data_IF_374489421382
#
_entry.id   IF_374489421382
#
_cell.length_a   1.000
_cell.length_b   1.000
_cell.length_c   1.000
_cell.angle_alpha   90.00
_cell.angle_beta   90.00
_cell.angle_gamma   90.00
#
_symmetry.space_group_name_H-M   'P 1'
#
loop_
_entity.id
_entity.type
_entity.pdbx_description
1 polymer ?
#
# COMPACT_ATOMS: atom_id res chain seq x y z
N UNK A 1 -20.16 43.34 -12.12
CA UNK A 1 -21.14 43.07 -11.48
C UNK A 1 -21.24 41.98 -10.69
N UNK A 2 -20.24 40.60 -11.32
CA UNK A 2 -19.80 39.22 -10.86
C UNK A 2 -19.48 39.17 -9.06
N UNK A 3 -18.55 40.43 -9.69
CA UNK A 3 -17.78 40.14 -7.54
C UNK A 3 -18.52 40.96 -6.57
N UNK A 4 -19.66 41.40 -6.92
CA UNK A 4 -20.48 42.22 -5.95
C UNK A 4 -21.43 41.16 -5.62
N UNK A 5 -21.69 40.09 -6.39
CA UNK A 5 -22.87 39.06 -6.19
C UNK A 5 -22.54 38.31 -5.03
N UNK A 6 -20.47 37.58 -5.29
CA UNK A 6 -20.12 36.61 -4.66
C UNK A 6 -19.47 37.42 -3.60
N UNK A 7 -19.50 38.43 -3.16
CA UNK A 7 -19.39 39.31 -1.83
C UNK A 7 -20.70 39.39 -0.95
N UNK A 8 -21.76 39.05 -1.64
CA UNK A 8 -23.03 39.71 -0.78
C UNK A 8 -23.46 38.29 -0.37
N UNK A 9 -22.71 36.71 -1.32
CA UNK A 9 -23.02 36.05 -0.84
C UNK A 9 -22.06 34.93 0.58
N UNK A 10 -21.09 35.67 0.42
CA UNK A 10 -20.05 35.28 1.49
C UNK A 10 -20.64 36.19 2.81
N UNK A 11 -20.76 37.73 2.68
CA UNK A 11 -21.11 38.39 4.25
C UNK A 11 -22.48 37.77 4.68
N UNK A 12 -23.49 37.18 3.52
CA UNK A 12 -25.12 36.74 3.90
C UNK A 12 -24.88 35.19 4.33
N UNK A 13 -23.48 34.82 4.76
CA UNK A 13 -23.12 33.12 5.15
C UNK A 13 -23.80 31.99 3.66
N UNK A 14 -24.76 32.78 2.56
CA UNK A 14 -24.99 31.82 1.39
C UNK A 14 -23.80 31.03 1.29
N UNK A 15 -22.51 31.52 0.98
CA UNK A 15 -21.13 30.47 0.46
C UNK A 15 -20.82 31.02 2.10
N UNK A 16 -20.20 29.66 2.62
CA UNK A 16 -19.44 29.25 3.45
C UNK A 16 -17.99 28.83 2.36
N UNK A 17 -16.66 29.54 2.87
CA UNK A 17 -15.53 28.99 2.66
C UNK A 17 -15.30 27.39 2.92
N UNK A 18 -15.13 26.48 1.85
CA UNK A 18 -15.16 25.42 1.65
C UNK A 18 -13.71 25.17 2.59
N UNK A 19 -13.49 25.03 4.20
CA UNK A 19 -12.43 24.39 5.04
C UNK A 19 -11.35 23.79 3.71
N UNK A 20 -10.09 24.22 3.62
CA UNK A 20 -9.32 23.93 2.95
C UNK A 20 -8.76 22.77 3.95
N UNK A 21 -8.64 21.56 4.02
CA UNK A 21 -7.68 21.19 4.95
C UNK A 21 -6.98 20.29 4.11
N UNK A 22 -6.39 21.54 3.93
CA UNK A 22 -4.81 21.54 3.60
C UNK A 22 -4.13 21.31 4.63
N UNK A 23 -3.96 18.98 5.04
CA UNK A 23 -2.95 18.44 5.86
C UNK A 23 -1.89 19.32 6.09
N UNK A 24 -1.35 20.05 6.80
CA UNK A 24 -0.21 20.50 7.03
C UNK A 24 0.81 19.03 6.89
N UNK A 25 1.70 18.78 5.73
CA UNK A 25 1.82 18.01 5.26
C UNK A 25 3.43 17.64 6.21
N UNK A 26 3.42 17.08 7.25
CA UNK A 26 4.49 17.15 8.00
C UNK A 26 5.61 16.21 6.92
N UNK A 27 6.26 17.39 7.48
CA UNK A 27 8.35 16.96 7.02
C UNK A 27 8.35 15.64 6.92
N UNK A 28 8.51 15.10 6.03
CA UNK A 28 8.33 13.45 6.11
C UNK A 28 9.67 13.06 6.81
N UNK A 29 9.24 12.34 8.39
CA UNK A 29 10.04 11.48 9.10
C UNK A 29 10.53 10.77 8.62
N UNK A 30 11.98 10.75 8.61
CA UNK A 30 12.96 10.09 8.31
C UNK A 30 12.55 8.08 8.05
N UNK A 31 11.73 7.62 7.49
CA UNK A 31 11.12 6.12 7.04
C UNK A 31 12.72 5.46 7.26
N UNK A 32 12.62 4.37 8.67
CA UNK A 32 13.64 3.34 9.01
C UNK A 32 13.12 2.33 8.51
N UNK A 33 13.42 1.25 7.77
CA UNK A 33 13.02 -0.38 7.72
C UNK A 33 12.62 -0.97 9.18
N UNK A 34 11.77 -1.74 9.23
CA UNK A 34 11.34 -2.07 10.57
C UNK A 34 12.63 -3.67 10.64
N UNK A 35 12.21 -3.91 9.33
CA UNK A 35 13.34 -5.56 8.74
C UNK A 35 13.33 -5.19 7.40
N UNK A 36 14.36 -5.96 6.43
CA UNK A 36 14.58 -6.23 5.41
C UNK A 36 14.38 -7.68 5.53
N UNK A 37 14.05 -8.62 4.08
CA UNK A 37 13.96 -9.69 3.49
C UNK A 37 14.44 -9.72 1.82
N UNK A 38 15.66 -10.38 1.28
CA UNK A 38 15.97 -10.19 0.20
C UNK A 38 15.32 -11.76 -0.75
N UNK A 39 14.65 -11.72 -1.95
CA UNK A 39 14.01 -12.19 -2.38
C UNK A 39 15.57 -12.74 -3.38
N UNK A 40 15.55 -13.90 -4.40
CA UNK A 40 16.42 -14.71 -5.16
C UNK A 40 16.71 -13.66 -6.42
N UNK A 41 15.38 -12.78 -6.45
CA UNK A 41 15.54 -11.66 -7.86
C UNK A 41 14.53 -10.54 -7.65
N UNK A 42 14.17 -10.39 -8.07
CA UNK A 42 13.42 -8.82 -8.10
C UNK A 42 12.09 -8.90 -8.03
N UNK A 43 11.30 -8.23 -7.27
CA UNK A 43 9.95 -7.93 -6.84
C UNK A 43 9.25 -6.81 -7.50
N UNK A 44 8.61 -7.52 -8.06
CA UNK A 44 7.76 -6.53 -9.40
C UNK A 44 6.36 -6.79 -8.95
N UNK A 45 5.56 -7.13 -8.17
CA UNK A 45 4.17 -7.41 -7.38
C UNK A 45 3.98 -6.45 -6.37
N UNK A 46 3.13 -6.70 -6.06
CA UNK A 46 2.53 -6.18 -4.41
C UNK A 46 2.45 -7.35 -3.65
N UNK A 47 2.86 -6.96 -2.47
CA UNK A 47 2.96 -8.22 -1.26
C UNK A 47 1.57 -7.56 -0.59
N UNK A 48 0.89 -8.91 -0.34
CA UNK A 48 -0.49 -9.51 0.38
C UNK A 48 -0.44 -9.35 1.92
N UNK A 49 -0.75 -8.60 2.79
CA UNK A 49 -0.86 -9.08 4.31
C UNK A 49 -1.78 -9.64 4.99
N UNK A 50 -1.89 -10.96 5.28
CA UNK A 50 -3.16 -11.59 6.13
C UNK A 50 -2.51 -12.78 7.48
N UNK A 51 -3.63 -11.97 8.84
CA UNK A 51 -3.45 -12.32 9.87
C UNK A 51 -1.67 -12.92 10.44
N UNK A 52 -0.90 -11.90 10.27
CA UNK A 52 0.53 -12.01 10.69
C UNK A 52 1.56 -12.77 9.73
N UNK A 53 1.03 -13.14 8.20
CA UNK A 53 1.75 -13.58 7.31
C UNK A 53 1.91 -12.12 6.10
N UNK A 54 3.02 -11.88 5.84
CA UNK A 54 3.23 -11.37 4.40
C UNK A 54 3.50 -12.41 3.31
N UNK A 55 2.74 -12.17 1.97
CA UNK A 55 2.92 -13.05 1.25
C UNK A 55 3.18 -12.16 0.03
N UNK A 56 4.44 -12.71 -1.15
CA UNK A 56 5.35 -11.65 -1.74
C UNK A 56 5.75 -12.76 -2.86
N UNK A 57 5.16 -12.49 -4.56
CA UNK A 57 5.66 -13.04 -5.50
C UNK A 57 7.05 -12.14 -6.00
N UNK A 58 7.67 -13.03 -6.29
CA UNK A 58 9.26 -12.62 -7.14
C UNK A 58 9.18 -13.13 -8.72
N UNK A 59 10.44 -12.65 -9.18
CA UNK A 59 11.05 -13.01 -10.36
C UNK A 59 12.06 -14.12 -10.18
N UNK A 60 12.13 -14.54 -9.46
CA UNK A 60 12.79 -15.74 -9.04
C UNK A 60 11.98 -17.17 -9.24
N UNK A 61 10.73 -16.78 -9.29
CA UNK A 61 9.67 -18.36 -9.80
C UNK A 61 9.53 -18.27 -8.47
N UNK A 62 9.45 -17.82 -7.54
CA UNK A 62 9.04 -18.25 -5.50
C UNK A 62 7.61 -17.02 -5.54
N UNK A 63 7.28 -17.72 -4.99
CA UNK A 63 5.91 -17.16 -4.27
C UNK A 63 6.40 -17.41 -2.58
N UNK A 64 6.66 -16.12 -1.94
CA UNK A 64 6.98 -16.34 -0.24
C UNK A 64 6.32 -15.97 0.85
N UNK A 65 6.20 -16.83 1.38
CA UNK A 65 5.64 -15.77 3.30
C UNK A 65 6.53 -15.82 3.80
N UNK A 66 6.33 -14.62 4.60
CA UNK A 66 7.18 -13.55 5.50
C UNK A 66 6.36 -13.89 6.69
N UNK A 67 6.99 -13.85 8.11
CA UNK A 67 6.19 -13.47 9.15
C UNK A 67 6.73 -12.21 9.14
N UNK A 68 5.28 -10.97 9.18
CA UNK A 68 4.92 -9.51 8.99
C UNK A 68 6.07 -8.92 10.25
N UNK A 69 6.20 -9.49 11.53
CA UNK A 69 6.32 -8.97 12.80
C UNK A 69 7.90 -9.03 12.64
N UNK A 70 8.42 -9.78 12.06
CA UNK A 70 10.20 -9.68 11.95
C UNK A 70 10.82 -9.89 10.31
N UNK A 71 10.26 -10.28 9.80
CA UNK A 71 10.87 -10.73 8.55
C UNK A 71 11.39 -11.81 8.06
N UNK A 72 11.05 -13.31 9.11
CA UNK A 72 11.27 -14.23 9.26
C UNK A 72 10.89 -15.47 7.75
N UNK A 73 11.47 -15.97 7.14
CA UNK A 73 11.18 -16.90 6.31
C UNK A 73 10.30 -17.91 6.87
N UNK A 74 8.95 -18.29 6.52
CA UNK A 74 8.04 -19.38 6.46
C UNK A 74 8.30 -20.52 5.63
N UNK A 75 7.87 -20.10 4.42
CA UNK A 75 8.09 -20.57 3.21
C UNK A 75 7.99 -20.46 2.09
N UNK A 76 8.25 -20.83 0.80
CA UNK A 76 8.87 -20.74 -0.29
C UNK A 76 7.94 -21.71 -1.59
N UNK A 77 7.11 -21.67 -2.42
CA UNK A 77 6.29 -22.17 -2.98
C UNK A 77 7.28 -21.72 -4.72
N UNK A 78 7.50 -23.27 -5.02
CA UNK A 78 7.89 -22.69 -6.51
C UNK A 78 7.10 -22.53 -7.71
N UNK A 79 7.12 -21.81 -8.24
CA UNK A 79 6.19 -21.73 -9.55
C UNK A 79 7.10 -22.04 -10.79
N UNK A 80 6.45 -21.86 -12.29
CA UNK A 80 6.87 -21.88 -13.50
C UNK A 80 7.43 -20.97 -14.08
N UNK A 81 7.23 -19.64 -13.41
CA UNK A 81 7.44 -18.74 -13.63
C UNK A 81 7.29 -17.45 -13.08
N UNK A 82 8.02 -16.38 -13.17
CA UNK A 82 8.09 -14.84 -12.15
C UNK A 82 6.62 -14.73 -12.39
N UNK A 83 6.31 -14.17 -10.52
CA UNK A 83 5.01 -13.99 -10.17
C UNK A 83 5.00 -12.27 -9.88
N UNK A 84 4.17 -11.43 -10.84
CA UNK A 84 4.27 -10.23 -10.70
C UNK A 84 2.37 -9.77 -10.03
N UNK A 85 2.10 -10.75 -9.80
CA UNK A 85 0.13 -10.29 -9.40
C UNK A 85 0.63 -10.14 -7.86
N UNK A 86 -0.48 -9.64 -7.54
CA UNK A 86 -0.77 -9.62 -5.98
C UNK A 86 -1.12 -10.62 -5.62
N UNK A 87 -0.87 -11.76 -4.34
CA UNK A 87 -1.65 -12.67 -4.31
C UNK A 87 -3.20 -12.45 -3.37
N UNK A 88 -3.82 -13.10 -3.61
CA UNK A 88 -5.32 -13.45 -3.25
C UNK A 88 -5.41 -13.80 -2.26
N UNK A 89 -5.65 -13.71 -0.89
CA UNK A 89 -6.34 -14.67 0.22
C UNK A 89 -7.94 -15.10 0.30
N UNK A 90 -8.34 -15.95 0.18
CA UNK A 90 -9.99 -16.45 0.68
C UNK A 90 -9.56 -17.47 1.24
N UNK A 91 -10.57 -17.55 2.31
CA UNK A 91 -10.29 -18.73 3.30
C UNK A 91 -8.79 -19.04 3.99
N UNK A 92 -8.68 -20.04 3.39
CA UNK A 92 -7.00 -20.55 3.93
C UNK A 92 -6.25 -21.05 2.97
N UNK A 93 -6.34 -20.42 1.82
CA UNK A 93 -5.81 -20.16 0.18
C UNK A 93 -4.74 -19.08 -0.37
N UNK A 94 -3.97 -19.45 -0.60
CA UNK A 94 -3.34 -18.11 -1.15
C UNK A 94 -3.37 -18.30 -2.78
N UNK A 95 -3.94 -17.61 -4.21
CA UNK A 95 -4.16 -17.28 -4.85
C UNK A 95 -3.33 -16.53 -5.80
N UNK A 96 -2.91 -16.60 -6.96
CA UNK A 96 -1.78 -15.95 -7.70
C UNK A 96 -1.67 -16.12 -9.10
N UNK A 97 -0.90 -15.61 -9.74
CA UNK A 97 -0.84 -16.13 -11.48
C UNK A 97 -0.06 -14.99 -11.82
#
# INVERSE_FOLDING_TARGET
>A
MREALIAVARKTGILSEPSSHTAKIAKPQSVKPFWTFECEDEIRGTPTYHDGVLYVGAYDNNMYALNAANGEFIWKYAAEGGIVSQPEIYEKNVFFG
#
